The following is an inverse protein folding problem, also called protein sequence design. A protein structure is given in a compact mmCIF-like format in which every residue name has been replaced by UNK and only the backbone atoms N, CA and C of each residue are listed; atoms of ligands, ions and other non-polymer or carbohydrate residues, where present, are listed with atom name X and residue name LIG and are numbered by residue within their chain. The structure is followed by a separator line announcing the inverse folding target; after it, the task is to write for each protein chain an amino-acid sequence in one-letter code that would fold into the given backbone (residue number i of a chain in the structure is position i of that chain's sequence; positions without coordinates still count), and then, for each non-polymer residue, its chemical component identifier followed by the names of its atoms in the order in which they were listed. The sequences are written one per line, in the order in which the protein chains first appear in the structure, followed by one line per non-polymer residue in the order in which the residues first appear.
data_IF_235271300812
#
_entry.id   IF_235271300812
#
_cell.length_a   1.000
_cell.length_b   1.000
_cell.length_c   1.000
_cell.angle_alpha   90.00
_cell.angle_beta   90.00
_cell.angle_gamma   90.00
#
_symmetry.space_group_name_H-M   'P 1'
#
loop_
_entity.id
_entity.type
_entity.pdbx_description
1 polymer ?
#
# COMPACT_ATOMS: atom_id res chain seq x y z
N UNK A 1 48.62 -12.15 -37.04
CA UNK A 1 50.06 -12.49 -36.96
C UNK A 1 50.54 -12.01 -36.13
N UNK A 2 51.76 -12.84 -35.45
CA UNK A 2 52.05 -13.04 -34.12
C UNK A 2 53.32 -11.83 -33.74
N UNK A 3 53.47 -12.06 -32.06
CA UNK A 3 54.57 -11.76 -31.61
C UNK A 3 54.57 -10.29 -30.76
N UNK A 4 55.08 -10.58 -29.51
CA UNK A 4 55.38 -11.89 -28.81
C UNK A 4 56.23 -11.24 -27.41
N UNK A 5 56.31 -11.65 -26.08
CA UNK A 5 57.51 -11.75 -25.67
C UNK A 5 57.51 -10.92 -23.99
N UNK A 6 56.91 -11.92 -22.65
CA UNK A 6 58.11 -12.88 -21.87
C UNK A 6 58.71 -11.68 -20.88
N UNK A 7 58.24 -12.16 -19.32
CA UNK A 7 59.21 -11.62 -18.36
C UNK A 7 58.79 -12.16 -16.82
N UNK A 8 59.26 -13.41 -16.89
CA UNK A 8 58.50 -13.90 -15.60
C UNK A 8 59.82 -13.52 -14.36
N UNK A 9 59.65 -13.77 -12.68
CA UNK A 9 59.86 -13.79 -11.87
C UNK A 9 59.47 -13.26 -10.51
N UNK A 10 59.18 -13.07 -9.38
CA UNK A 10 59.77 -14.38 -8.44
C UNK A 10 59.29 -14.04 -7.47
N UNK A 11 59.34 -15.24 -6.17
CA UNK A 11 59.42 -15.79 -5.21
C UNK A 11 58.60 -15.45 -3.70
N UNK A 12 58.38 -16.34 -2.85
CA UNK A 12 57.34 -16.24 -1.73
C UNK A 12 58.16 -16.64 -0.84
N UNK A 13 57.09 -16.19 0.27
CA UNK A 13 56.88 -16.56 2.48
C UNK A 13 58.16 -15.17 3.03
N UNK A 14 58.03 -15.31 4.36
CA UNK A 14 56.50 -15.92 4.94
C UNK A 14 55.69 -14.91 6.39
N UNK A 15 54.68 -15.41 6.62
CA UNK A 15 54.37 -14.71 7.97
C UNK A 15 54.76 -14.00 8.91
N UNK A 16 53.97 -13.28 9.47
CA UNK A 16 54.32 -12.36 10.56
C UNK A 16 52.74 -12.10 11.59
N UNK A 17 51.79 -13.07 12.26
CA UNK A 17 51.22 -12.79 13.23
C UNK A 17 50.98 -11.93 14.32
N UNK A 18 50.36 -10.41 13.89
CA UNK A 18 50.60 -9.45 15.11
C UNK A 18 48.95 -9.26 15.79
N UNK A 19 48.37 -10.21 16.84
CA UNK A 19 47.88 -9.46 18.36
C UNK A 19 47.79 -8.33 18.55
N UNK A 20 47.14 -7.65 18.21
CA UNK A 20 46.99 -6.31 19.42
C UNK A 20 45.75 -6.63 20.25
N UNK A 21 46.16 -7.24 21.05
CA UNK A 21 45.27 -6.55 22.73
C UNK A 21 45.12 -5.11 22.93
N UNK A 22 44.00 -4.12 22.64
CA UNK A 22 43.84 -2.93 23.28
C UNK A 22 42.56 -3.61 24.36
N UNK A 23 42.70 -3.51 25.63
CA UNK A 23 42.07 -3.86 26.38
C UNK A 23 42.07 -2.05 27.20
N UNK A 24 40.71 -1.13 26.95
CA UNK A 24 40.41 0.24 27.57
C UNK A 24 39.07 -0.07 28.30
N UNK A 25 38.93 -0.64 29.37
CA UNK A 25 37.37 -0.59 30.22
C UNK A 25 37.11 0.82 30.69
N UNK A 26 35.62 1.42 30.49
CA UNK A 26 35.68 2.34 31.13
C UNK A 26 34.23 2.93 30.19
N UNK A 27 33.12 3.43 31.64
CA UNK A 27 31.85 4.15 31.28
C UNK A 27 30.36 3.86 30.11
N UNK A 28 29.52 3.78 31.12
CA UNK A 28 28.46 3.51 30.28
C UNK A 28 27.84 4.97 29.47
N UNK A 29 27.43 5.03 28.12
CA UNK A 29 26.02 5.04 27.86
C UNK A 29 25.14 4.24 26.76
N UNK A 30 24.34 3.98 27.13
CA UNK A 30 23.63 3.26 26.29
C UNK A 30 22.34 4.28 25.32
N UNK A 31 23.18 4.95 24.15
CA UNK A 31 22.49 5.88 23.46
C UNK A 31 21.13 4.93 22.84
N UNK A 32 19.85 5.30 23.81
CA UNK A 32 18.99 5.19 22.66
C UNK A 32 19.06 5.83 21.63
N UNK A 33 18.74 5.47 20.58
CA UNK A 33 18.57 6.20 19.24
C UNK A 33 16.69 6.35 19.09
N UNK A 34 16.60 7.09 19.66
CA UNK A 34 14.84 7.31 19.61
C UNK A 34 15.27 8.14 18.52
N UNK A 35 14.65 7.06 17.08
CA UNK A 35 14.05 7.71 15.69
C UNK A 35 12.66 8.36 16.77
N UNK A 36 12.46 10.36 16.56
CA UNK A 36 11.78 10.03 16.45
C UNK A 36 10.31 9.93 15.52
N UNK A 37 9.61 8.39 15.00
CA UNK A 37 8.47 8.74 14.45
C UNK A 37 7.53 9.06 14.98
N UNK A 38 7.20 10.50 14.59
CA UNK A 38 5.84 11.02 14.45
C UNK A 38 4.68 10.12 14.61
N UNK A 39 3.79 9.54 16.34
CA UNK A 39 3.35 8.47 16.41
C UNK A 39 1.92 8.38 15.28
N UNK A 40 2.41 6.90 14.34
CA UNK A 40 1.41 7.10 13.39
C UNK A 40 0.15 6.63 14.12
N UNK A 41 -0.99 7.83 14.31
CA UNK A 41 -1.98 7.81 14.92
C UNK A 41 -3.03 6.28 14.59
N UNK A 42 -2.84 5.55 15.16
CA UNK A 42 -3.76 4.33 15.10
C UNK A 42 -5.12 4.89 14.69
N UNK A 43 -5.94 4.10 13.34
CA UNK A 43 -7.12 3.84 12.80
C UNK A 43 -8.10 3.91 14.09
N UNK A 44 -9.58 4.79 13.64
CA UNK A 44 -9.84 4.54 14.87
C UNK A 44 -11.33 5.27 14.73
N UNK A 45 -12.35 5.00 15.12
CA UNK A 45 -13.83 5.59 15.08
C UNK A 45 -13.78 7.21 15.76
N UNK A 46 -14.50 8.01 14.92
CA UNK A 46 -14.38 9.61 15.64
C UNK A 46 -14.98 9.32 16.86
N UNK A 47 -14.67 10.34 18.26
CA UNK A 47 -15.14 10.11 19.37
C UNK A 47 -16.59 10.89 18.88
N UNK A 48 -16.91 12.07 18.44
CA UNK A 48 -18.15 12.91 18.47
C UNK A 48 -18.90 12.35 17.50
N UNK A 49 -18.97 11.46 16.02
CA UNK A 49 -19.77 10.98 15.60
C UNK A 49 -19.80 9.54 16.27
N UNK A 50 -19.23 8.61 15.95
CA UNK A 50 -18.96 7.30 16.41
C UNK A 50 -18.80 6.72 14.16
N UNK A 51 -18.18 7.60 13.94
CA UNK A 51 -17.81 6.99 12.42
C UNK A 51 -16.62 7.11 11.99
N UNK A 52 -16.48 6.42 11.20
CA UNK A 52 -15.19 6.34 10.26
C UNK A 52 -15.25 6.43 8.79
N UNK A 53 -14.69 7.44 8.05
CA UNK A 53 -14.64 7.42 7.23
C UNK A 53 -13.28 7.22 5.95
N UNK A 54 -13.97 6.15 5.41
CA UNK A 54 -12.80 6.15 3.67
C UNK A 54 -13.39 6.62 3.04
N UNK A 55 -12.22 7.73 1.61
CA UNK A 55 -12.23 7.85 0.46
C UNK A 55 -11.34 6.75 0.01
N UNK A 56 -12.08 6.48 -1.30
CA UNK A 56 -11.48 5.56 -2.12
C UNK A 56 -11.20 6.09 -3.29
N UNK A 57 -9.41 6.02 -3.67
CA UNK A 57 -9.31 7.13 -4.93
C UNK A 57 -8.79 5.31 -6.30
N UNK A 58 -8.74 5.57 -7.50
CA UNK A 58 -8.52 4.29 -8.40
C UNK A 58 -8.30 5.26 -9.11
N UNK A 59 -7.64 4.18 -10.21
CA UNK A 59 -7.80 4.18 -11.73
C UNK A 59 -6.89 5.84 -12.05
N UNK A 60 -6.24 6.37 -11.06
CA UNK A 60 -6.04 7.84 -11.32
C UNK A 60 -5.02 8.29 -13.17
N UNK A 61 -4.36 6.56 -12.90
CA UNK A 61 -3.56 6.91 -14.17
C UNK A 61 -2.56 8.11 -14.28
N UNK A 62 -1.53 8.40 -13.20
CA UNK A 62 -1.19 10.18 -13.16
C UNK A 62 0.16 9.33 -13.87
N UNK A 63 1.11 10.50 -14.29
CA UNK A 63 2.55 10.24 -14.97
C UNK A 63 3.10 11.54 -14.17
N UNK A 64 4.08 12.18 -15.59
CA UNK A 64 4.93 13.07 -15.46
C UNK A 64 4.41 14.78 -15.35
N UNK A 65 3.05 14.95 -14.49
CA UNK A 65 1.98 16.00 -13.97
C UNK A 65 1.63 16.81 -14.94
N UNK A 66 2.29 18.11 -14.78
CA UNK A 66 2.22 19.27 -15.73
C UNK A 66 2.57 18.81 -17.09
N UNK A 67 3.61 18.07 -17.54
CA UNK A 67 4.03 17.71 -18.75
C UNK A 67 3.02 16.33 -19.20
N UNK A 68 2.66 15.57 -18.36
CA UNK A 68 1.54 14.87 -19.30
C UNK A 68 0.14 15.18 -20.04
N UNK A 69 0.00 15.02 -21.38
CA UNK A 69 -1.13 15.29 -21.74
C UNK A 69 -2.46 14.22 -21.69
N UNK A 70 -3.17 14.75 -21.63
CA UNK A 70 -4.54 13.89 -21.24
C UNK A 70 -4.87 13.45 -22.47
N UNK A 71 -6.33 11.93 -22.39
CA UNK A 71 -6.22 11.47 -23.45
C UNK A 71 -7.94 11.52 -23.03
N UNK A 72 -8.66 11.13 -24.36
CA UNK A 72 -10.27 10.86 -24.33
C UNK A 72 -10.44 11.59 -23.41
N UNK A 73 -10.39 13.30 -23.61
CA UNK A 73 -10.66 14.35 -23.52
C UNK A 73 -11.67 15.23 -24.77
N UNK A 74 -12.81 16.18 -24.45
CA UNK A 74 -13.09 16.60 -25.22
C UNK A 74 -11.99 18.01 -26.21
N UNK A 75 -12.05 17.70 -27.23
CA UNK A 75 -11.48 18.85 -27.98
C UNK A 75 -10.89 20.11 -27.27
N UNK A 76 -12.53 20.86 -26.49
CA UNK A 76 -12.53 21.73 -25.81
C UNK A 76 -11.42 22.09 -24.71
N UNK A 77 -11.59 20.51 -23.78
CA UNK A 77 -10.58 20.43 -22.79
C UNK A 77 -9.27 20.27 -22.77
N UNK A 78 -8.48 19.95 -24.20
CA UNK A 78 -7.43 19.86 -24.47
C UNK A 78 -6.42 20.38 -23.50
N UNK A 79 -7.39 21.83 -24.26
CA UNK A 79 -6.05 23.09 -23.43
C UNK A 79 -5.85 22.83 -22.48
N UNK A 80 -4.74 22.80 -21.68
CA UNK A 80 -4.24 22.97 -19.99
C UNK A 80 -4.77 21.69 -19.12
N UNK A 81 -5.64 20.79 -19.81
CA UNK A 81 -5.09 19.63 -19.18
C UNK A 81 -4.21 18.97 -18.63
N UNK A 82 -4.18 18.37 -17.89
CA UNK A 82 -2.85 17.69 -17.34
C UNK A 82 -3.25 16.83 -15.98
N UNK A 83 -2.34 16.17 -16.25
CA UNK A 83 -2.32 15.27 -14.14
C UNK A 83 -2.87 16.24 -13.20
N UNK A 84 -2.16 17.39 -13.04
CA UNK A 84 -2.81 18.69 -11.81
C UNK A 84 -4.11 18.90 -12.04
N UNK A 85 -4.90 18.41 -13.03
CA UNK A 85 -6.34 18.05 -12.81
C UNK A 85 -7.03 17.63 -11.64
N UNK A 86 -5.98 16.33 -11.64
CA UNK A 86 -6.29 15.07 -10.54
C UNK A 86 -5.83 15.29 -9.63
N UNK A 87 -4.62 16.26 -9.61
CA UNK A 87 -4.19 16.60 -8.12
C UNK A 87 -5.47 17.78 -7.64
N UNK A 88 -5.94 18.69 -8.18
CA UNK A 88 -6.76 19.45 -7.54
C UNK A 88 -7.98 19.08 -7.10
N UNK A 89 -8.45 18.20 -7.96
CA UNK A 89 -9.72 17.08 -8.16
C UNK A 89 -9.26 16.81 -6.54
N UNK A 90 -8.67 15.57 -6.02
CA UNK A 90 -8.26 15.27 -4.78
C UNK A 90 -8.39 16.08 -3.58
N UNK A 91 -7.36 17.67 -4.07
CA UNK A 91 -7.78 18.48 -2.62
C UNK A 91 -8.69 18.82 -2.48
N UNK A 92 -9.96 18.75 -3.54
CA UNK A 92 -11.20 18.97 -3.50
C UNK A 92 -11.62 18.38 -2.52
N UNK A 93 -12.07 17.14 -3.23
CA UNK A 93 -12.35 15.73 -2.53
C UNK A 93 -12.04 15.56 -0.79
N UNK A 94 -10.58 15.49 -0.85
CA UNK A 94 -10.32 15.21 0.64
C UNK A 94 -10.56 16.42 1.57
N UNK A 95 -10.91 17.76 1.42
CA UNK A 95 -11.07 18.90 1.83
C UNK A 95 -13.00 18.72 2.40
N UNK A 96 -13.86 18.33 0.83
CA UNK A 96 -14.87 18.42 1.32
C UNK A 96 -15.48 16.96 1.85
N UNK A 97 -14.91 15.72 1.89
CA UNK A 97 -14.97 14.88 2.38
C UNK A 97 -14.66 14.37 4.35
N UNK A 98 -13.27 15.06 4.40
CA UNK A 98 -12.60 15.13 5.75
C UNK A 98 -12.08 13.25 6.03
N UNK A 99 -11.67 13.01 5.15
CA UNK A 99 -11.44 11.20 5.39
C UNK A 99 -10.74 11.43 7.02
N UNK A 100 -10.93 9.92 7.74
CA UNK A 100 -10.23 9.30 8.17
C UNK A 100 -9.13 8.05 7.55
N UNK A 101 -9.49 8.02 6.58
CA UNK A 101 -8.29 6.87 5.80
C UNK A 101 -8.66 7.53 4.42
N UNK A 102 -7.81 7.50 3.36
CA UNK A 102 -7.79 7.62 1.75
C UNK A 102 -6.93 6.01 1.58
N UNK A 103 -7.61 5.39 0.96
CA UNK A 103 -7.36 4.49 0.11
C UNK A 103 -7.12 3.89 -1.54
N UNK A 104 -6.02 4.41 -1.77
CA UNK A 104 -5.70 4.28 -3.38
C UNK A 104 -5.29 2.62 -3.90
N UNK A 105 -6.39 2.78 -4.61
CA UNK A 105 -6.86 1.28 -5.04
C UNK A 105 -6.72 0.83 -6.49
N UNK A 106 -4.79 0.77 -6.65
CA UNK A 106 -3.93 0.65 -7.95
C UNK A 106 -4.35 1.23 -8.65
N UNK A 107 -3.45 1.48 -9.87
CA UNK A 107 -3.17 2.14 -10.93
C UNK A 107 -3.50 4.03 -10.69
N UNK A 108 -2.53 4.07 -9.88
CA UNK A 108 -2.14 5.27 -9.31
C UNK A 108 -1.13 5.91 -10.42
N UNK A 109 -0.55 5.23 -11.09
CA UNK A 109 0.23 5.94 -12.10
C UNK A 109 -0.17 5.09 -13.17
N UNK A 110 0.46 5.68 -14.26
CA UNK A 110 0.63 5.47 -16.03
C UNK A 110 1.51 4.99 -16.13
N UNK A 111 2.25 3.51 -15.63
CA UNK A 111 3.49 3.34 -15.36
C UNK A 111 4.48 3.61 -16.77
N UNK A 112 3.85 3.55 -17.87
CA UNK A 112 4.04 3.74 -19.42
C UNK A 112 4.58 4.86 -19.60
N UNK A 113 3.48 6.13 -19.43
CA UNK A 113 3.60 7.61 -19.82
C UNK A 113 4.93 8.01 -18.97
N UNK A 114 5.46 7.19 -17.65
CA UNK A 114 5.81 8.01 -16.40
C UNK A 114 7.14 7.69 -16.54
N UNK A 115 8.03 8.76 -16.67
CA UNK A 115 9.47 9.03 -17.05
C UNK A 115 10.00 8.67 -15.57
N UNK A 116 9.92 9.13 -14.92
CA UNK A 116 10.20 8.51 -13.49
C UNK A 116 8.94 7.78 -12.70
N UNK A 117 8.70 6.79 -12.45
CA UNK A 117 7.67 6.38 -11.94
C UNK A 117 7.55 6.57 -10.40
N UNK A 118 8.75 6.37 -9.46
CA UNK A 118 8.86 6.75 -8.29
C UNK A 118 8.45 8.84 -8.11
N UNK A 119 8.66 9.53 -8.69
CA UNK A 119 8.51 10.40 -8.42
C UNK A 119 6.74 10.81 -9.18
N UNK A 120 5.95 10.22 -10.09
CA UNK A 120 5.38 10.00 -10.47
C UNK A 120 4.25 9.64 -9.50
N UNK A 121 4.28 8.72 -8.65
CA UNK A 121 3.76 8.17 -7.78
C UNK A 121 3.86 9.17 -6.01
N UNK A 122 5.45 9.88 -6.22
CA UNK A 122 5.30 10.85 -5.16
C UNK A 122 4.21 11.68 -5.68
N UNK A 123 4.12 12.29 -6.88
CA UNK A 123 3.38 13.22 -7.24
C UNK A 123 1.93 12.82 -7.08
N UNK A 124 1.29 11.56 -7.53
CA UNK A 124 0.15 11.55 -7.44
C UNK A 124 -0.89 11.29 -5.88
N UNK A 125 0.27 10.71 -4.93
CA UNK A 125 -0.12 10.76 -3.80
C UNK A 125 -0.04 11.76 -3.04
N UNK A 126 0.77 12.95 -3.37
CA UNK A 126 1.31 14.59 -2.92
C UNK A 126 -0.15 14.76 -2.11
N UNK A 127 -0.99 15.21 -2.98
CA UNK A 127 -2.42 15.31 -2.51
C UNK A 127 -2.93 15.14 -0.61
N UNK A 128 -2.75 13.27 -0.78
CA UNK A 128 -2.82 12.87 0.65
C UNK A 128 -1.36 13.45 1.90
N UNK A 129 -0.27 13.10 1.39
CA UNK A 129 0.92 13.51 1.96
C UNK A 129 0.90 15.20 2.78
N UNK A 130 0.08 16.22 1.49
CA UNK A 130 0.28 17.46 2.48
C UNK A 130 -0.83 17.95 3.27
N UNK A 131 -2.12 17.23 2.59
CA UNK A 131 -2.69 17.49 3.84
C UNK A 131 -3.18 16.55 5.37
N UNK A 132 -1.87 15.78 5.26
CA UNK A 132 -1.49 14.97 6.56
C UNK A 132 -2.12 13.96 6.76
N UNK A 133 -3.08 13.65 5.70
CA UNK A 133 -3.99 12.47 6.30
C UNK A 133 -3.47 10.87 6.12
N UNK A 134 -3.84 10.08 7.18
CA UNK A 134 -3.20 8.76 6.54
C UNK A 134 -3.57 8.28 5.13
N UNK A 135 -2.89 7.28 5.32
CA UNK A 135 -3.41 6.54 3.67
C UNK A 135 -2.79 5.50 3.45
N UNK A 136 -3.45 4.17 2.49
CA UNK A 136 -3.04 2.89 2.52
C UNK A 136 -3.12 3.03 1.08
N UNK A 137 -2.41 1.61 0.27
CA UNK A 137 -2.40 1.89 -0.92
C UNK A 137 -2.51 0.24 -1.58
N UNK A 138 -3.32 -0.81 -2.44
CA UNK A 138 -2.81 -1.60 -3.28
C UNK A 138 -2.00 -1.40 -4.73
N UNK A 139 -1.34 -2.04 -5.32
CA UNK A 139 -0.95 -1.52 -6.61
C UNK A 139 -1.86 -2.29 -7.97
N UNK A 140 -2.31 -1.68 -8.80
CA UNK A 140 -2.59 -1.93 -10.32
C UNK A 140 -1.90 -2.65 -11.41
N UNK A 141 -2.46 -2.75 -12.62
CA UNK A 141 -1.25 -3.20 -13.36
C UNK A 141 -0.29 -2.31 -14.02
N UNK A 142 -0.93 -1.29 -14.50
CA UNK A 142 -0.11 -0.08 -15.06
C UNK A 142 0.97 0.66 -13.98
N UNK A 143 0.84 0.31 -13.19
CA UNK A 143 1.60 0.64 -11.44
C UNK A 143 2.93 0.58 -12.02
N UNK A 144 3.28 -0.58 -12.64
CA UNK A 144 5.05 -1.27 -12.72
C UNK A 144 5.37 -1.49 -14.00
N UNK A 145 4.69 -0.73 -15.04
CA UNK A 145 4.79 -0.52 -16.40
C UNK A 145 5.71 0.20 -16.58
N UNK A 146 6.39 0.97 -15.95
CA UNK A 146 7.43 2.62 -15.79
C UNK A 146 8.99 1.73 -15.39
N UNK A 147 9.69 2.75 -14.39
CA UNK A 147 11.24 2.22 -13.93
C UNK A 147 11.02 1.58 -12.84
N UNK A 148 9.83 1.36 -11.97
CA UNK A 148 10.15 0.37 -11.33
C UNK A 148 9.46 -0.89 -10.99
N UNK A 149 10.04 -1.92 -10.72
CA UNK A 149 9.19 -3.63 -10.97
C UNK A 149 8.36 -3.06 -9.50
N UNK A 150 7.28 -4.41 -9.71
CA UNK A 150 5.80 -4.38 -8.61
C UNK A 150 6.52 -3.98 -7.14
N UNK A 151 7.30 -4.87 -7.40
CA UNK A 151 8.19 -4.95 -5.79
C UNK A 151 8.75 -3.55 -5.17
N UNK A 152 9.54 -2.67 -5.95
CA UNK A 152 9.83 -1.29 -6.43
C UNK A 152 8.80 -0.46 -6.32
N UNK A 153 7.43 -0.63 -6.54
CA UNK A 153 6.47 0.20 -6.16
C UNK A 153 5.93 -0.26 -5.02
N UNK A 154 5.63 -1.03 -4.54
CA UNK A 154 5.03 -1.20 -3.02
C UNK A 154 6.02 -1.06 -2.04
N UNK A 155 7.43 -0.82 -2.68
CA UNK A 155 8.78 -1.03 -1.65
C UNK A 155 8.37 0.92 -1.77
N UNK A 156 8.35 1.75 -2.90
CA UNK A 156 8.36 2.99 -2.57
C UNK A 156 7.31 3.34 -1.75
N UNK A 157 5.99 2.89 -2.32
CA UNK A 157 4.75 3.09 -1.43
C UNK A 157 4.76 3.14 0.28
N UNK A 158 5.17 1.85 0.57
CA UNK A 158 5.51 1.77 1.97
C UNK A 158 6.48 2.90 2.57
N UNK A 159 7.20 3.42 1.93
CA UNK A 159 8.58 4.49 2.37
C UNK A 159 8.04 5.61 2.42
N UNK A 160 6.63 5.93 1.69
CA UNK A 160 6.43 7.63 1.51
C UNK A 160 5.62 8.19 2.90
N UNK A 161 5.86 9.33 3.09
CA UNK A 161 5.28 9.73 4.52
C UNK A 161 3.80 9.35 4.84
N UNK A 162 3.42 9.28 5.79
CA UNK A 162 1.96 8.75 6.45
C UNK A 162 1.20 7.74 5.53
N UNK A 163 2.32 6.89 5.20
CA UNK A 163 2.08 5.52 4.43
C UNK A 163 1.11 4.79 5.66
N UNK A 164 0.02 4.05 5.47
CA UNK A 164 0.19 2.53 6.38
C UNK A 164 -0.44 1.27 5.50
N UNK A 165 0.49 2.01 4.42
CA UNK A 165 0.02 0.28 3.22
C UNK A 165 2.01 -0.93 3.95
N UNK A 166 1.22 -1.99 3.71
CA UNK A 166 2.37 -2.66 4.47
C UNK A 166 3.03 -3.94 3.17
N UNK A 167 4.18 -4.07 3.31
CA UNK A 167 4.43 -5.44 2.22
C UNK A 167 4.10 -6.61 2.76
N UNK A 168 4.01 -7.56 2.28
CA UNK A 168 3.43 -9.26 2.68
C UNK A 168 4.16 -9.40 3.86
N UNK A 169 3.16 -10.10 4.53
CA UNK A 169 3.42 -10.17 6.07
C UNK A 169 4.97 -11.59 5.89
N UNK A 170 5.94 -11.28 6.92
CA UNK A 170 7.04 -11.77 6.68
C UNK A 170 6.98 -12.93 7.35
N UNK A 171 7.87 -14.13 6.76
CA UNK A 171 8.11 -15.70 6.35
C UNK A 171 5.97 -16.01 6.02
N UNK A 172 5.53 -15.70 5.25
CA UNK A 172 4.17 -16.35 4.74
C UNK A 172 4.83 -15.89 3.19
N UNK A 173 4.86 -17.19 2.70
CA UNK A 173 5.01 -16.95 0.91
C UNK A 173 3.66 -17.25 0.57
N UNK A 174 3.63 -16.21 -0.19
CA UNK A 174 2.03 -15.71 -0.81
C UNK A 174 2.66 -14.67 -1.95
N UNK A 175 1.60 -15.01 -3.03
CA UNK A 175 1.71 -14.11 -4.17
C UNK A 175 1.95 -12.75 -4.06
N UNK A 176 2.30 -11.89 -4.85
CA UNK A 176 1.94 -10.15 -5.64
C UNK A 176 2.94 -9.76 -3.90
N UNK A 177 2.90 -8.65 -4.00
CA UNK A 177 3.15 -7.70 -2.85
C UNK A 177 2.31 -6.64 -2.84
N UNK A 178 2.39 -6.45 -1.34
CA UNK A 178 1.66 -5.46 -0.62
C UNK A 178 0.31 -6.52 0.23
N UNK A 179 0.09 -7.29 0.47
CA UNK A 179 -0.88 -8.13 1.15
C UNK A 179 -1.15 -7.94 2.50
N UNK A 180 -1.61 -7.31 3.32
CA UNK A 180 -1.61 -6.77 4.57
C UNK A 180 -3.14 -6.31 4.80
N UNK A 181 -3.01 -6.16 6.27
CA UNK A 181 -4.34 -6.04 7.26
C UNK A 181 -3.92 -4.78 7.71
N UNK A 182 -5.14 -3.81 7.74
CA UNK A 182 -5.06 -2.97 8.78
C UNK A 182 -6.23 -3.41 10.07
N UNK A 183 -5.80 -2.59 10.99
CA UNK A 183 -7.56 -2.93 12.20
C UNK A 183 -7.89 -1.20 12.71
N UNK A 184 -8.60 -1.15 12.24
CA UNK A 184 -9.43 0.17 12.55
C UNK A 184 -10.08 -0.19 14.29
N UNK A 185 -9.95 0.80 14.86
CA UNK A 185 -10.60 0.45 16.42
C UNK A 185 -11.86 1.66 17.11
N UNK A 186 -12.04 0.88 17.95
CA UNK A 186 -13.26 1.45 18.40
C UNK A 186 -13.06 2.94 18.89
N UNK A 187 -14.11 3.41 19.53
CA UNK A 187 -14.69 4.60 19.84
C UNK A 187 -13.36 4.75 21.11
N UNK A 188 -12.80 6.02 21.22
CA UNK A 188 -11.62 6.18 22.36
C UNK A 188 -12.69 6.58 23.86
N UNK A 189 -12.14 5.74 24.82
CA UNK A 189 -12.59 5.80 26.28
C UNK A 189 -13.67 4.69 26.14
N UNK A 190 -14.38 4.22 25.00
CA UNK A 190 -15.13 2.84 25.46
C UNK A 190 -14.19 1.66 25.79
N UNK A 191 -14.66 0.55 26.24
CA UNK A 191 -14.38 -0.57 26.26
C UNK A 191 -13.93 -1.12 25.20
N UNK A 192 -13.79 -0.82 23.74
CA UNK A 192 -13.66 -1.32 22.67
C UNK A 192 -12.67 -0.44 21.82
N UNK A 193 -12.16 0.37 22.99
CA UNK A 193 -10.62 1.57 22.34
C UNK A 193 -9.78 0.97 21.40
N UNK A 194 -9.68 -0.26 22.29
CA UNK A 194 -8.23 -1.06 22.02
C UNK A 194 -7.91 -2.22 21.20
N UNK A 195 -9.67 -2.11 20.86
CA UNK A 195 -10.33 -3.73 20.03
C UNK A 195 -9.98 -2.87 18.64
N UNK A 196 -9.97 -3.88 17.72
CA UNK A 196 -10.56 -3.68 16.54
C UNK A 196 -11.80 -3.75 16.14
N UNK A 197 -12.86 -2.98 15.62
CA UNK A 197 -13.87 -3.29 15.52
C UNK A 197 -14.03 -3.30 13.86
N UNK A 198 -12.78 -3.28 13.12
CA UNK A 198 -13.16 -3.17 11.56
C UNK A 198 -11.40 -3.61 11.02
N UNK A 199 -11.91 -4.45 9.80
CA UNK A 199 -10.40 -4.88 9.24
C UNK A 199 -10.82 -4.34 7.77
N UNK A 200 -9.40 -3.65 7.69
CA UNK A 200 -9.17 -3.52 5.90
C UNK A 200 -8.51 -4.44 5.17
N UNK A 201 -8.41 -5.59 4.70
CA UNK A 201 -7.38 -6.21 4.03
C UNK A 201 -7.33 -5.76 2.49
N UNK A 202 -6.04 -5.51 2.03
CA UNK A 202 -5.36 -5.14 0.97
C UNK A 202 -4.67 -6.18 0.16
N UNK A 203 -5.25 -6.64 -0.68
CA UNK A 203 -4.58 -7.74 -1.71
C UNK A 203 -4.27 -7.05 -3.01
N UNK A 204 -2.80 -7.72 -3.39
CA UNK A 204 -2.32 -7.55 -4.72
C UNK A 204 -3.13 -8.53 -5.69
N UNK A 205 -4.10 -8.03 -6.66
CA UNK A 205 -4.79 -8.88 -7.15
C UNK A 205 -4.20 -8.88 -8.58
N UNK A 206 -2.51 -8.75 -8.74
CA UNK A 206 -1.96 -9.61 -10.00
C UNK A 206 -1.80 -8.27 -11.01
N UNK A 207 -0.92 -8.70 -12.22
CA UNK A 207 -0.89 -8.13 -13.43
C UNK A 207 -1.82 -8.38 -14.32
N UNK A 208 -0.90 -9.00 -15.92
CA UNK A 208 -1.82 -9.51 -16.85
C UNK A 208 -1.66 -11.00 -16.38
N UNK A 209 -2.66 -11.95 -17.13
CA UNK A 209 -2.67 -13.16 -16.86
C UNK A 209 -1.56 -13.52 -17.41
N UNK A 210 -0.91 -14.70 -17.20
CA UNK A 210 0.22 -15.77 -17.34
C UNK A 210 0.19 -17.05 -17.91
N UNK A 211 -1.73 -17.23 -17.57
CA UNK A 211 -1.73 -18.33 -18.29
C UNK A 211 -1.94 -18.39 -19.81
N UNK A 212 -1.60 -18.91 -21.01
CA UNK A 212 -1.19 -18.40 -22.34
C UNK A 212 -2.94 -18.58 -22.84
N UNK A 213 -4.03 -19.77 -22.70
CA UNK A 213 -5.36 -20.14 -22.72
C UNK A 213 -6.19 -18.93 -22.61
N UNK A 214 -5.73 -18.21 -21.23
CA UNK A 214 -6.58 -16.94 -20.48
C UNK A 214 -6.08 -15.63 -20.84
N UNK A 215 -6.93 -14.78 -22.08
CA UNK A 215 -6.04 -13.34 -21.92
C UNK A 215 -6.54 -12.50 -20.91
N UNK A 216 -6.17 -11.48 -20.73
CA UNK A 216 -6.53 -10.22 -20.25
C UNK A 216 -6.02 -10.11 -18.98
N UNK A 217 -6.75 -9.88 -17.72
CA UNK A 217 -6.08 -9.65 -16.48
C UNK A 217 -5.77 -11.04 -15.75
N UNK A 218 -4.55 -10.45 -14.66
CA UNK A 218 -4.69 -11.41 -13.85
C UNK A 218 -5.79 -12.22 -12.62
N UNK A 219 -5.67 -12.58 -11.80
CA UNK A 219 -6.38 -12.64 -10.36
C UNK A 219 -5.57 -12.75 -9.09
N UNK A 220 -6.21 -13.04 -8.17
CA UNK A 220 -6.13 -13.08 -6.69
C UNK A 220 -5.84 -14.59 -6.80
N UNK A 221 -4.93 -14.78 -6.10
CA UNK A 221 -4.24 -16.52 -6.20
C UNK A 221 -4.47 -17.22 -4.95
N UNK A 222 -4.55 -18.50 -5.37
CA UNK A 222 -4.44 -19.62 -4.00
C UNK A 222 -4.11 -19.03 -2.69
N UNK A 223 -2.68 -18.52 -2.74
CA UNK A 223 -2.04 -18.36 -1.46
C UNK A 223 -2.74 -16.91 -0.89
N UNK A 224 -2.93 -16.07 -1.89
CA UNK A 224 -3.70 -14.96 -0.95
C UNK A 224 -4.91 -15.20 -0.26
N UNK A 225 -5.62 -15.72 -1.37
CA UNK A 225 -7.18 -16.74 -0.32
C UNK A 225 -6.98 -17.35 0.47
N UNK A 226 -5.52 -17.97 0.39
CA UNK A 226 -5.66 -19.09 2.11
C UNK A 226 -5.18 -18.24 3.38
N UNK A 227 -4.08 -17.09 2.63
CA UNK A 227 -3.72 -15.77 3.68
C UNK A 227 -5.00 -15.27 4.51
N UNK A 228 -5.95 -14.84 3.51
CA UNK A 228 -6.96 -13.92 4.34
C UNK A 228 -7.83 -14.52 4.81
N UNK A 229 -8.03 -15.76 4.39
CA UNK A 229 -8.87 -16.93 5.50
C UNK A 229 -8.23 -17.13 6.74
N UNK A 230 -7.12 -17.68 6.43
CA UNK A 230 -6.26 -17.64 7.99
C UNK A 230 -6.07 -16.12 8.63
N UNK A 231 -5.78 -15.17 8.24
CA UNK A 231 -5.81 -14.10 8.80
C UNK A 231 -7.03 -13.81 9.22
N UNK A 232 -8.08 -13.47 8.67
CA UNK A 232 -9.75 -13.20 9.02
C UNK A 232 -9.85 -13.82 10.24
N UNK A 233 -9.58 -15.50 10.26
CA UNK A 233 -10.30 -16.34 11.07
C UNK A 233 -9.58 -16.17 12.52
N UNK A 234 -8.06 -15.62 11.88
CA UNK A 234 -7.24 -15.71 13.42
C UNK A 234 -7.56 -14.54 14.00
N UNK A 235 -8.16 -13.45 13.54
CA UNK A 235 -8.43 -11.99 13.93
C UNK A 235 -9.93 -12.16 14.82
N UNK A 236 -10.85 -13.15 13.74
CA UNK A 236 -12.03 -13.14 14.70
C UNK A 236 -11.95 -14.01 16.30
N UNK A 237 -10.92 -14.83 16.17
CA UNK A 237 -10.83 -15.40 17.21
C UNK A 237 -10.32 -14.85 18.31
N UNK A 238 -8.84 -13.68 17.94
CA UNK A 238 -8.96 -13.11 18.98
C UNK A 238 -9.76 -12.06 19.61
N UNK A 239 -10.60 -11.56 18.76
CA UNK A 239 -11.56 -10.19 19.06
C UNK A 239 -12.38 -11.25 20.12
N UNK A 240 -13.09 -12.42 19.63
CA UNK A 240 -14.24 -13.22 20.69
C UNK A 240 -13.51 -13.81 21.70
N UNK A 241 -12.14 -14.14 21.90
CA UNK A 241 -11.62 -14.90 23.23
C UNK A 241 -10.99 -14.27 24.18
N UNK A 242 -10.56 -12.58 23.49
CA UNK A 242 -9.45 -12.26 24.34
C UNK A 242 -10.41 -10.73 24.62
N UNK A 243 -10.24 -10.23 26.25
CA UNK A 243 -10.81 -9.61 26.96
C UNK A 243 -10.67 -7.84 26.70
N UNK A 244 -11.64 -7.41 26.78
CA UNK A 244 -12.66 -7.44 26.92
C UNK A 244 -13.26 -8.24 25.22
N UNK A 245 -14.21 -9.42 25.65
CA UNK A 245 -14.68 -9.74 24.50
C UNK A 245 -15.78 -9.43 23.55
N UNK A 246 -15.15 -9.35 22.37
CA UNK A 246 -16.45 -8.92 21.36
C UNK A 246 -17.69 -9.90 21.12
N UNK A 247 -18.77 -9.76 21.22
CA UNK A 247 -19.94 -10.38 21.28
C UNK A 247 -19.83 -11.18 19.77
N UNK A 248 -19.26 -10.27 18.61
CA UNK A 248 -19.61 -10.37 17.02
C UNK A 248 -18.37 -9.79 16.68
N UNK A 249 -17.68 -11.23 15.49
CA UNK A 249 -16.25 -10.40 15.32
C UNK A 249 -16.31 -9.01 14.55
N UNK A 250 -15.37 -8.72 13.98
CA UNK A 250 -15.20 -7.19 13.33
C UNK A 250 -15.71 -7.50 11.61
N UNK A 251 -16.38 -6.52 11.56
CA UNK A 251 -16.82 -6.88 10.08
C UNK A 251 -15.49 -6.46 9.03
N UNK A 252 -15.20 -6.77 7.79
CA UNK A 252 -13.54 -6.53 7.79
C UNK A 252 -14.37 -6.17 5.75
N UNK A 253 -13.75 -5.14 5.15
CA UNK A 253 -13.89 -4.58 3.91
C UNK A 253 -12.41 -5.38 3.17
N UNK A 254 -11.99 -5.25 1.72
CA UNK A 254 -11.27 -5.85 1.06
C UNK A 254 -10.85 -5.00 -0.31
N UNK A 255 -9.67 -4.57 -0.30
CA UNK A 255 -9.33 -3.56 -1.41
C UNK A 255 -8.30 -4.18 -2.44
N UNK A 256 -8.74 -4.10 -3.29
CA UNK A 256 -7.81 -4.83 -4.78
C UNK A 256 -8.14 -4.25 -5.82
N UNK A 257 -7.39 -4.17 -6.60
CA UNK A 257 -7.38 -3.48 -8.27
C UNK A 257 -8.46 -4.28 -9.18
N UNK A 258 -7.49 -5.04 -9.88
CA UNK A 258 -8.53 -6.08 -10.66
C UNK A 258 -9.53 -6.82 -10.05
N UNK A 259 -10.86 -6.47 -10.40
CA UNK A 259 -12.00 -6.91 -10.26
C UNK A 259 -12.62 -7.99 -10.10
N UNK A 260 -12.76 -8.86 -9.43
CA UNK A 260 -13.73 -10.10 -9.39
C UNK A 260 -14.22 -10.18 -11.30
N UNK A 261 -14.64 -11.29 -11.52
CA UNK A 261 -15.30 -11.67 -12.86
C UNK A 261 -16.26 -11.12 -13.12
N UNK A 262 -17.54 -11.27 -11.94
CA UNK A 262 -18.97 -11.16 -11.58
C UNK A 262 -18.89 -9.75 -11.60
N UNK A 263 -17.87 -8.48 -11.96
CA UNK A 263 -18.00 -7.09 -11.72
C UNK A 263 -18.23 -7.27 -13.20
N UNK A 264 -17.54 -7.85 -13.93
CA UNK A 264 -18.81 -7.50 -15.76
C UNK A 264 -19.95 -8.15 -15.88
N UNK A 265 -20.60 -8.82 -15.21
CA UNK A 265 -21.84 -8.72 -14.80
C UNK A 265 -22.79 -7.97 -13.79
N UNK A 266 -22.43 -7.26 -13.49
CA UNK A 266 -23.15 -6.16 -12.10
C UNK A 266 -23.75 -5.41 -13.40
N UNK A 267 -25.11 -5.43 -13.15
CA UNK A 267 -25.83 -4.08 -14.06
C UNK A 267 -26.71 -3.49 -12.52
N UNK A 268 -26.90 -1.92 -12.35
CA UNK A 268 -27.37 -1.29 -11.20
C UNK A 268 -28.50 -1.82 -10.36
N UNK A 269 -29.37 -2.88 -11.52
CA UNK A 269 -30.32 -3.93 -10.23
C UNK A 269 -30.13 -4.57 -9.60
N UNK A 270 -29.12 -4.92 -9.35
CA UNK A 270 -28.54 -5.74 -8.26
C UNK A 270 -27.81 -5.56 -7.23
N UNK A 271 -28.17 -4.14 -6.82
CA UNK A 271 -28.03 -3.09 -5.52
C UNK A 271 -28.95 -4.00 -4.93
N UNK A 272 -28.45 -4.68 -3.94
CA UNK A 272 -29.13 -4.47 -2.55
C UNK A 272 -28.40 -3.61 -1.42
N UNK A 273 -29.09 -2.77 -1.72
CA UNK A 273 -29.12 -1.86 -0.41
C UNK A 273 -29.95 -2.82 0.99
N UNK A 274 -29.15 -3.09 1.69
CA UNK A 274 -28.98 -3.59 2.79
C UNK A 274 -29.55 -2.25 3.73
N UNK A 275 -31.22 -2.30 4.27
CA UNK A 275 -31.71 -1.55 4.86
C UNK A 275 -31.67 -1.95 6.02
N UNK A 276 -30.47 -2.07 6.71
CA UNK A 276 -30.46 -1.72 8.21
C UNK A 276 -30.88 -0.31 8.89
N UNK A 277 -32.06 -0.83 9.76
CA UNK A 277 -32.23 0.08 10.64
C UNK A 277 -33.50 1.21 10.51
N UNK A 278 -34.85 0.88 9.91
CA UNK A 278 -35.58 1.51 10.35
C UNK A 278 -36.76 0.81 11.72
N UNK A 279 -37.11 1.14 12.73
CA UNK A 279 -37.25 0.83 13.75
C UNK A 279 -37.49 2.21 15.08
N UNK A 280 -38.06 3.10 14.66
CA UNK A 280 -38.96 3.67 15.97
C UNK A 280 -40.59 2.62 16.73
#
# INVERSE_FOLDING_TARGET
MAGGGLGLRGAHRPVALLLVLVAAAAGAAAGKGKGAHAGTSRLRFRRESGTFKVVQVADMHYADGRATGCEDVLPSQVAGCSDLNTTAFLYRVFRAEDPDLVVFTGDNIYGADSTDAAKSMDAAIAPAIDMKLPWAAVIGNHDQEGTLSREGVMRHLVGMKNSLSGLNPEGVEIDGYGNYNLEVSGVEGTSLAEKSVLNLYFLDSGDYSTVPSIKGYGWIKASQQVWFQQTSSSLQRKYMNENPKQKEPAPGLVFFHIPLPEFSSFTAVNFHRSKTGEGY
#
